data_IF_660819972315
#
_entry.id   IF_660819972315
#
_cell.length_a   1.000
_cell.length_b   1.000
_cell.length_c   1.000
_cell.angle_alpha   90.00
_cell.angle_beta   90.00
_cell.angle_gamma   90.00
#
_symmetry.space_group_name_H-M   'P 1'
#
loop_
_entity.id
_entity.type
_entity.pdbx_description
1 polymer ?
#
# COMPACT_ATOMS: atom_id res chain seq x y z
N UNK A 1 -10.33 -46.32 90.37
CA UNK A 1 -10.03 -44.92 89.70
C UNK A 1 -9.00 -45.42 89.00
N UNK A 2 -9.81 -45.29 87.01
CA UNK A 2 -8.71 -45.61 86.38
C UNK A 2 -9.19 -44.12 85.38
N UNK A 3 -8.23 -43.37 85.11
CA UNK A 3 -8.14 -42.18 84.36
C UNK A 3 -8.27 -42.92 82.84
N UNK A 4 -8.68 -43.10 81.48
CA UNK A 4 -8.45 -43.34 80.10
C UNK A 4 -8.03 -41.46 79.70
N UNK A 5 -6.99 -41.63 79.45
CA UNK A 5 -6.29 -40.30 78.72
C UNK A 5 -6.66 -40.46 76.74
N UNK A 6 -7.20 -40.35 76.52
CA UNK A 6 -7.73 -40.08 74.91
C UNK A 6 -6.84 -39.04 74.00
N UNK A 7 -5.67 -39.35 73.73
CA UNK A 7 -4.72 -38.66 72.68
C UNK A 7 -5.49 -38.59 71.35
N UNK A 8 -5.70 -37.08 70.65
CA UNK A 8 -5.98 -37.43 69.19
C UNK A 8 -5.26 -37.38 68.69
N UNK A 9 -5.51 -38.59 67.25
CA UNK A 9 -4.91 -38.48 65.92
C UNK A 9 -4.58 -37.78 64.90
N UNK A 10 -4.03 -36.68 65.12
CA UNK A 10 -4.41 -35.79 64.43
C UNK A 10 -3.07 -35.43 63.04
N UNK A 11 -2.43 -36.40 63.30
CA UNK A 11 -1.49 -36.48 61.90
C UNK A 11 -1.71 -37.15 60.43
N UNK A 12 -2.62 -38.14 60.25
CA UNK A 12 -2.87 -38.40 59.34
C UNK A 12 -4.15 -37.47 58.57
N UNK A 13 -4.75 -36.79 58.97
CA UNK A 13 -5.72 -35.83 58.47
C UNK A 13 -5.09 -34.52 57.34
N UNK A 14 -3.78 -34.29 58.12
CA UNK A 14 -3.34 -33.10 56.98
C UNK A 14 -2.24 -33.90 55.91
N UNK A 15 -1.95 -34.85 56.49
CA UNK A 15 -1.77 -35.68 55.05
C UNK A 15 -2.33 -35.85 53.84
N UNK A 16 -3.64 -36.60 54.28
CA UNK A 16 -3.93 -36.54 52.89
C UNK A 16 -5.33 -35.50 52.68
N UNK A 17 -5.03 -34.32 53.12
CA UNK A 17 -5.70 -33.32 52.91
C UNK A 17 -4.92 -32.58 51.59
N UNK A 18 -3.67 -32.97 52.24
CA UNK A 18 -1.90 -32.54 51.48
C UNK A 18 -2.24 -33.14 50.12
N UNK A 19 -2.06 -34.84 50.12
CA UNK A 19 -2.23 -35.52 48.82
C UNK A 19 -3.78 -35.53 47.66
N UNK A 20 -4.73 -34.85 48.67
CA UNK A 20 -6.07 -34.93 47.57
C UNK A 20 -5.80 -32.90 47.02
N UNK A 21 -5.27 -32.51 47.57
CA UNK A 21 -4.65 -31.13 46.59
C UNK A 21 -3.73 -31.48 45.77
N UNK A 22 -3.03 -31.84 46.32
CA UNK A 22 -1.91 -32.12 44.47
C UNK A 22 -2.47 -33.41 43.64
N UNK A 23 -3.64 -34.03 44.29
CA UNK A 23 -4.30 -34.81 42.81
C UNK A 23 -5.33 -33.43 42.56
N UNK A 24 -5.79 -32.45 42.82
CA UNK A 24 -6.97 -31.72 42.33
C UNK A 24 -6.04 -31.19 41.63
N UNK A 25 -4.72 -30.48 41.66
CA UNK A 25 -4.04 -29.84 40.36
C UNK A 25 -3.13 -30.44 39.06
N UNK A 26 -3.76 -31.62 39.37
CA UNK A 26 -3.28 -32.64 38.07
C UNK A 26 -3.95 -32.74 37.27
N UNK A 27 -5.78 -33.03 37.49
CA UNK A 27 -6.78 -33.18 36.91
C UNK A 27 -7.01 -31.84 36.03
N UNK A 28 -6.81 -30.74 36.90
CA UNK A 28 -7.11 -29.36 36.40
C UNK A 28 -6.62 -28.94 35.08
N UNK A 29 -5.10 -29.29 35.13
CA UNK A 29 -4.31 -28.92 33.88
C UNK A 29 -4.73 -30.15 32.92
N UNK A 30 -5.30 -31.09 33.16
CA UNK A 30 -5.32 -31.80 31.48
C UNK A 30 -7.15 -31.67 31.20
N UNK A 31 -7.67 -31.51 31.71
CA UNK A 31 -8.80 -30.57 31.36
C UNK A 31 -8.81 -29.04 29.99
N UNK A 32 -7.28 -28.82 31.03
CA UNK A 32 -7.47 -26.90 30.23
C UNK A 32 -6.39 -27.63 28.65
N UNK A 33 -5.86 -28.41 29.08
CA UNK A 33 -4.90 -29.31 27.49
C UNK A 33 -6.31 -29.76 26.39
N UNK A 34 -7.01 -30.42 27.02
CA UNK A 34 -8.48 -30.99 26.04
C UNK A 34 -8.53 -29.85 25.82
N UNK A 35 -9.35 -28.82 26.17
CA UNK A 35 -10.20 -27.57 25.32
C UNK A 35 -9.15 -26.85 24.78
N UNK A 36 -8.43 -26.64 24.92
CA UNK A 36 -7.11 -26.00 23.98
C UNK A 36 -7.31 -26.48 22.93
N UNK A 37 -6.80 -27.90 22.82
CA UNK A 37 -7.11 -29.17 21.81
C UNK A 37 -7.89 -28.95 21.17
N UNK A 38 -9.23 -28.96 21.48
CA UNK A 38 -10.28 -29.08 20.55
C UNK A 38 -10.15 -27.75 19.37
N UNK A 39 -9.80 -26.51 20.10
CA UNK A 39 -9.88 -25.31 19.37
C UNK A 39 -8.71 -25.42 18.63
N UNK A 40 -7.86 -26.01 18.90
CA UNK A 40 -6.69 -26.53 17.43
C UNK A 40 -7.12 -27.39 16.66
N UNK A 41 -7.74 -28.17 17.06
CA UNK A 41 -8.65 -29.26 15.71
C UNK A 41 -9.95 -28.02 15.02
N UNK A 42 -10.20 -27.25 15.34
CA UNK A 42 -11.17 -26.39 14.73
C UNK A 42 -10.78 -25.38 13.87
N UNK A 43 -9.51 -24.77 14.64
CA UNK A 43 -8.13 -24.09 13.85
C UNK A 43 -7.32 -24.89 12.23
N UNK A 44 -7.56 -26.17 12.63
CA UNK A 44 -6.68 -27.10 11.51
C UNK A 44 -7.86 -26.95 10.28
N UNK A 45 -9.10 -27.46 10.70
CA UNK A 45 -10.19 -27.34 10.15
C UNK A 45 -10.95 -26.28 9.38
N UNK A 46 -10.55 -25.34 9.74
CA UNK A 46 -10.79 -23.56 9.19
C UNK A 46 -9.47 -23.61 7.99
N UNK A 47 -8.30 -24.05 8.76
CA UNK A 47 -7.46 -24.11 7.64
C UNK A 47 -7.80 -24.63 6.38
N UNK A 48 -7.47 -25.77 6.70
CA UNK A 48 -8.41 -27.35 5.40
C UNK A 48 -9.16 -26.69 4.21
N UNK A 49 -10.02 -25.57 4.80
CA UNK A 49 -11.34 -24.99 4.08
C UNK A 49 -10.77 -23.38 3.51
N UNK A 50 -9.47 -22.80 3.78
CA UNK A 50 -8.84 -22.02 3.28
C UNK A 50 -9.46 -20.59 4.23
N UNK A 51 -10.15 -21.41 5.54
CA UNK A 51 -10.74 -19.83 5.80
C UNK A 51 -9.21 -19.37 6.73
N UNK A 52 -8.31 -18.30 6.01
CA UNK A 52 -7.11 -18.62 6.61
C UNK A 52 -7.60 -17.22 8.17
N UNK A 53 -7.95 -16.93 7.74
CA UNK A 53 -8.45 -15.43 9.15
C UNK A 53 -8.91 -16.10 10.17
N UNK A 54 -10.31 -16.98 10.06
CA UNK A 54 -11.11 -17.73 11.04
C UNK A 54 -9.75 -18.71 11.77
N UNK A 55 -9.06 -19.49 11.13
CA UNK A 55 -8.15 -20.33 11.93
C UNK A 55 -6.77 -19.20 12.47
N UNK A 56 -6.26 -18.11 11.87
CA UNK A 56 -5.62 -17.30 13.08
C UNK A 56 -6.66 -16.88 14.54
N UNK A 57 -7.92 -16.52 14.01
CA UNK A 57 -8.32 -16.03 15.55
C UNK A 57 -8.67 -17.75 16.53
N UNK A 58 -8.70 -18.59 15.72
CA UNK A 58 -8.93 -19.52 17.05
C UNK A 58 -7.68 -19.90 17.67
N UNK A 59 -6.14 -19.83 16.45
CA UNK A 59 -4.91 -19.84 17.32
C UNK A 59 -4.74 -18.78 18.08
N UNK A 60 -5.12 -17.59 17.79
CA UNK A 60 -4.78 -16.60 19.24
C UNK A 60 -5.83 -16.69 20.29
N UNK A 61 -6.89 -17.31 20.07
CA UNK A 61 -8.20 -17.38 21.52
C UNK A 61 -7.29 -18.81 21.86
N UNK A 62 -6.43 -19.82 21.55
CA UNK A 62 -6.09 -20.62 22.73
C UNK A 62 -4.67 -19.61 23.66
N UNK A 63 -4.29 -18.73 23.28
CA UNK A 63 -3.04 -18.02 23.73
C UNK A 63 -3.87 -17.39 25.33
N UNK A 64 -5.00 -16.80 24.57
CA UNK A 64 -5.76 -15.97 25.72
C UNK A 64 -6.60 -16.61 26.57
N UNK A 65 -7.14 -17.30 25.94
CA UNK A 65 -8.31 -18.36 27.25
C UNK A 65 -7.19 -19.73 27.72
N UNK A 66 -6.71 -20.32 27.36
CA UNK A 66 -6.22 -21.69 27.83
C UNK A 66 -3.88 -21.03 27.65
N UNK A 67 -3.88 -20.07 28.72
CA UNK A 67 -2.37 -19.76 29.06
C UNK A 67 -1.71 -20.69 29.56
N UNK A 68 -2.11 -21.98 29.80
CA UNK A 68 -1.31 -23.06 30.67
C UNK A 68 -1.29 -24.37 29.79
N UNK A 69 -1.82 -24.19 28.49
CA UNK A 69 -2.42 -24.99 27.47
C UNK A 69 -0.81 -25.10 26.43
N UNK A 70 0.48 -25.44 27.18
CA UNK A 70 1.99 -25.67 26.39
C UNK A 70 1.95 -25.93 25.84
N UNK A 71 1.60 -27.45 25.67
CA UNK A 71 1.96 -27.99 24.09
C UNK A 71 0.93 -27.50 22.95
N UNK A 72 -0.26 -27.50 23.68
CA UNK A 72 -1.54 -26.99 22.54
C UNK A 72 -0.83 -25.71 21.88
N UNK A 73 -0.33 -24.53 22.70
CA UNK A 73 -0.11 -23.65 22.32
C UNK A 73 1.15 -23.65 21.36
N UNK A 74 2.23 -24.49 21.76
CA UNK A 74 3.52 -24.48 21.08
C UNK A 74 2.42 -25.49 19.96
N UNK A 75 1.63 -26.02 19.29
CA UNK A 75 1.49 -26.57 18.29
C UNK A 75 0.54 -25.40 17.61
N UNK A 76 -0.05 -24.46 18.09
CA UNK A 76 -1.01 -23.41 17.91
C UNK A 76 0.33 -22.60 17.10
N UNK A 77 1.20 -22.12 17.33
CA UNK A 77 2.28 -21.54 16.59
C UNK A 77 2.94 -22.06 15.21
N UNK A 78 3.14 -23.18 15.30
CA UNK A 78 2.81 -24.08 14.14
C UNK A 78 2.37 -23.94 12.77
N UNK A 79 0.99 -24.23 13.54
CA UNK A 79 -0.51 -24.04 12.42
C UNK A 79 -0.24 -22.78 11.98
N UNK A 80 0.18 -21.55 13.07
CA UNK A 80 -0.22 -20.05 12.64
C UNK A 80 1.04 -20.03 11.01
N UNK A 81 2.16 -20.44 11.47
CA UNK A 81 2.75 -20.68 10.39
C UNK A 81 2.61 -20.95 9.28
N UNK A 82 2.27 -22.30 9.44
CA UNK A 82 1.30 -22.92 7.78
C UNK A 82 0.25 -21.91 7.66
N UNK A 83 -0.65 -21.27 8.29
CA UNK A 83 -1.50 -20.08 7.59
C UNK A 83 -1.19 -19.18 6.95
N UNK A 84 -0.34 -18.72 7.90
CA UNK A 84 0.58 -17.60 7.10
C UNK A 84 1.34 -18.20 6.08
N UNK A 85 1.91 -18.84 5.75
CA UNK A 85 2.37 -18.90 4.35
C UNK A 85 1.91 -19.66 3.50
N UNK A 86 0.74 -20.07 3.71
CA UNK A 86 -0.20 -20.78 2.75
C UNK A 86 -1.32 -19.05 2.19
N UNK A 87 -1.11 -18.21 2.99
CA UNK A 87 -2.13 -17.32 2.95
C UNK A 87 -1.19 -16.20 2.00
N UNK A 88 -0.15 -15.84 1.97
CA UNK A 88 0.98 -15.25 1.28
C UNK A 88 1.30 -15.90 -0.14
N UNK A 89 0.81 -17.39 -0.22
CA UNK A 89 1.14 -17.92 -1.54
C UNK A 89 0.30 -17.70 -2.26
N UNK A 90 -0.90 -17.99 -1.67
CA UNK A 90 -2.53 -17.23 -2.44
C UNK A 90 -2.66 -16.21 -2.76
N UNK A 91 -2.14 -15.35 -1.85
CA UNK A 91 -1.78 -14.00 -2.29
C UNK A 91 -1.22 -13.58 -3.41
N UNK A 92 -0.09 -14.36 -3.51
CA UNK A 92 1.29 -13.85 -4.69
C UNK A 92 0.41 -14.73 -6.21
N UNK A 93 -0.37 -15.33 -6.27
CA UNK A 93 -1.09 -15.70 -6.96
C UNK A 93 -2.04 -15.45 -7.54
N UNK A 94 -2.86 -14.69 -6.84
CA UNK A 94 -4.08 -13.54 -7.10
C UNK A 94 -3.40 -12.25 -7.55
N UNK A 95 -2.40 -11.71 -6.99
CA UNK A 95 -1.37 -10.47 -7.37
C UNK A 95 -0.93 -10.54 -9.05
N UNK A 96 0.04 -11.65 -8.81
CA UNK A 96 0.48 -11.98 -10.49
C UNK A 96 -0.35 -12.13 -11.24
N UNK A 97 -1.47 -12.42 -10.88
CA UNK A 97 -2.75 -13.23 -12.02
C UNK A 97 -3.40 -11.19 -12.40
N UNK A 98 -3.49 -10.42 -11.50
CA UNK A 98 -4.02 -8.95 -11.62
C UNK A 98 -2.92 -8.04 -12.23
N UNK A 99 -1.16 -8.65 -11.99
CA UNK A 99 -0.26 -8.01 -12.79
C UNK A 99 -0.37 -7.90 -14.58
N UNK A 100 -0.18 -9.64 -14.28
CA UNK A 100 -0.77 -9.96 -16.12
C UNK A 100 -1.74 -9.19 -16.62
N UNK A 101 -2.92 -8.95 -16.04
CA UNK A 101 -4.16 -8.47 -16.48
C UNK A 101 -3.61 -6.89 -16.91
N UNK A 102 -3.45 -6.08 -16.10
CA UNK A 102 -2.68 -4.90 -16.09
C UNK A 102 -1.81 -4.52 -17.04
N UNK A 103 -0.64 -5.54 -17.14
CA UNK A 103 -0.19 -5.24 -18.37
C UNK A 103 -0.19 -5.82 -19.25
N UNK A 104 -1.25 -7.06 -19.54
CA UNK A 104 -2.09 -6.64 -21.10
C UNK A 104 -3.06 -5.39 -21.55
N UNK A 105 -3.50 -4.82 -20.05
CA UNK A 105 -3.86 -3.51 -20.54
C UNK A 105 -2.85 -2.14 -21.01
N UNK A 106 -2.13 -2.01 -20.45
CA UNK A 106 -0.74 -1.15 -20.68
C UNK A 106 -0.04 -1.25 -22.51
N UNK A 107 0.13 -2.41 -22.37
CA UNK A 107 0.56 -3.15 -23.43
C UNK A 107 -0.28 -2.94 -24.96
N UNK A 108 -1.27 -2.92 -24.60
CA UNK A 108 -2.83 -2.46 -26.13
C UNK A 108 -2.49 -0.89 -25.56
N UNK A 109 -2.18 -0.32 -24.99
CA UNK A 109 -2.75 1.13 -25.32
C UNK A 109 -1.30 1.93 -25.21
N UNK A 110 0.02 1.33 -24.34
CA UNK A 110 1.28 1.81 -24.69
C UNK A 110 1.81 2.71 -25.93
N UNK A 111 1.84 2.44 -27.16
CA UNK A 111 1.96 2.85 -28.29
C UNK A 111 1.27 4.12 -28.94
N UNK A 112 -0.18 4.79 -27.99
CA UNK A 112 -0.42 6.03 -28.31
C UNK A 112 0.17 7.27 -27.32
N UNK A 113 1.43 6.82 -26.54
CA UNK A 113 1.98 7.97 -25.83
C UNK A 113 3.41 7.90 -26.31
N UNK A 114 4.24 8.98 -26.34
CA UNK A 114 5.81 9.04 -26.51
C UNK A 114 6.29 8.87 -25.05
N UNK A 115 7.63 8.30 -25.71
CA UNK A 115 8.03 7.45 -24.27
C UNK A 115 9.57 9.08 -24.41
N UNK A 116 9.70 9.78 -23.56
CA UNK A 116 11.08 10.12 -23.34
C UNK A 116 11.86 9.77 -22.03
N UNK A 117 13.09 9.32 -22.51
CA UNK A 117 14.15 8.89 -21.50
C UNK A 117 15.68 9.91 -22.22
N UNK A 118 16.15 10.14 -21.05
CA UNK A 118 17.50 10.49 -21.11
C UNK A 118 18.41 9.74 -20.69
N UNK A 119 18.72 8.79 -21.47
CA UNK A 119 19.49 7.59 -20.81
C UNK A 119 20.96 7.80 -19.90
N UNK A 120 21.46 8.55 -20.51
CA UNK A 120 22.66 9.48 -19.48
C UNK A 120 22.11 9.91 -17.96
N UNK A 121 21.52 10.37 -18.18
CA UNK A 121 21.16 11.70 -16.74
C UNK A 121 19.60 10.92 -16.02
N UNK A 122 19.05 9.98 -16.63
CA UNK A 122 18.05 9.53 -16.19
C UNK A 122 16.96 7.57 -16.00
N UNK A 123 17.11 7.19 -14.54
CA UNK A 123 17.12 5.81 -14.13
C UNK A 123 15.06 5.37 -15.16
N UNK A 124 14.58 6.65 -15.16
CA UNK A 124 13.28 6.65 -15.42
C UNK A 124 12.87 7.41 -16.36
N UNK A 125 11.92 6.91 -17.20
CA UNK A 125 11.24 7.65 -18.70
C UNK A 125 10.16 8.05 -18.08
N UNK A 126 9.64 9.04 -18.80
CA UNK A 126 8.57 9.43 -18.57
C UNK A 126 7.47 9.55 -19.74
N UNK A 127 6.42 9.22 -19.73
CA UNK A 127 5.38 8.91 -20.93
C UNK A 127 4.18 10.41 -21.38
N UNK A 128 4.19 10.77 -22.09
CA UNK A 128 3.27 11.75 -22.39
C UNK A 128 2.11 11.89 -23.70
N UNK A 129 1.47 12.25 -23.56
CA UNK A 129 0.62 12.64 -25.11
C UNK A 129 1.21 12.70 -26.05
N UNK A 130 1.19 12.66 -27.45
CA UNK A 130 1.76 12.94 -28.22
C UNK A 130 1.49 14.35 -28.85
N UNK A 131 0.66 14.84 -28.66
CA UNK A 131 0.49 16.49 -28.35
C UNK A 131 0.70 17.32 -27.85
N UNK A 132 1.95 16.92 -26.96
CA UNK A 132 2.34 17.50 -25.56
C UNK A 132 4.04 17.63 -25.88
N UNK A 133 4.24 17.31 -26.96
CA UNK A 133 5.94 17.06 -27.10
C UNK A 133 6.87 18.57 -27.90
N UNK A 134 7.56 19.24 -26.73
CA UNK A 134 7.61 20.67 -26.86
C UNK A 134 8.00 21.06 -28.23
N UNK A 135 8.68 20.15 -29.30
CA UNK A 135 8.30 20.58 -31.00
C UNK A 135 6.74 20.88 -31.33
N UNK A 136 6.04 20.57 -30.78
CA UNK A 136 4.43 21.05 -30.91
C UNK A 136 4.10 21.83 -30.42
N UNK A 137 4.34 22.55 -29.17
CA UNK A 137 4.16 23.49 -27.96
C UNK A 137 5.14 24.64 -28.36
N UNK A 138 5.84 25.24 -29.34
CA UNK A 138 6.86 25.90 -29.43
C UNK A 138 5.96 27.53 -29.06
N UNK A 139 6.47 28.33 -28.56
CA UNK A 139 5.51 29.66 -28.60
C UNK A 139 4.39 29.36 -27.59
N UNK A 140 3.87 28.62 -26.80
CA UNK A 140 2.85 28.98 -26.38
C UNK A 140 2.53 28.68 -24.97
N UNK A 141 2.21 29.34 -23.98
CA UNK A 141 1.70 28.84 -22.57
C UNK A 141 0.81 27.72 -22.52
N UNK A 142 1.10 26.63 -21.80
CA UNK A 142 0.13 25.21 -21.43
C UNK A 142 0.40 24.90 -20.48
N UNK A 143 -0.03 23.43 -20.09
CA UNK A 143 -0.12 22.80 -18.96
C UNK A 143 0.17 21.44 -19.96
N UNK A 144 1.54 21.22 -19.59
CA UNK A 144 2.12 19.87 -19.88
C UNK A 144 2.21 18.58 -18.66
N UNK A 145 1.83 17.69 -18.98
CA UNK A 145 0.91 16.36 -18.77
C UNK A 145 1.81 15.21 -18.89
N UNK A 146 2.54 14.57 -17.64
CA UNK A 146 3.81 13.25 -17.91
C UNK A 146 3.35 12.37 -16.86
N UNK A 147 3.41 11.18 -16.66
CA UNK A 147 4.10 10.30 -15.99
C UNK A 147 4.88 9.17 -15.92
N UNK A 148 5.25 8.95 -15.28
CA UNK A 148 7.18 8.39 -15.12
C UNK A 148 6.51 6.47 -15.13
N UNK A 149 7.66 6.23 -15.58
CA UNK A 149 7.23 4.29 -15.39
C UNK A 149 6.59 3.71 -14.36
N UNK A 150 6.91 4.38 -13.35
CA UNK A 150 6.05 4.20 -11.67
C UNK A 150 4.74 4.56 -11.78
N UNK A 151 4.19 5.28 -12.44
CA UNK A 151 2.94 5.61 -12.62
C UNK A 151 2.60 7.21 -11.47
N UNK A 152 3.82 7.62 -11.43
CA UNK A 152 3.80 9.25 -10.65
C UNK A 152 3.72 10.08 -11.88
N UNK A 153 2.58 10.57 -11.90
CA UNK A 153 2.03 11.70 -12.73
C UNK A 153 2.61 13.30 -12.19
N UNK A 154 2.96 14.10 -12.66
CA UNK A 154 3.30 14.99 -12.94
C UNK A 154 2.90 16.40 -14.20
N UNK A 155 3.06 17.31 -13.58
CA UNK A 155 2.29 19.11 -14.65
C UNK A 155 3.05 20.00 -14.30
N UNK A 156 3.87 20.52 -15.58
CA UNK A 156 4.79 21.32 -15.63
C UNK A 156 3.43 22.46 -16.24
N UNK A 157 3.58 23.87 -15.70
CA UNK A 157 3.19 24.99 -15.87
C UNK A 157 4.25 25.37 -16.69
N UNK A 158 3.75 25.61 -17.90
CA UNK A 158 5.08 26.16 -18.98
C UNK A 158 3.98 27.91 -19.46
N UNK A 159 4.97 28.82 -19.51
CA UNK A 159 4.48 30.53 -19.55
C UNK A 159 5.57 30.78 -21.24
N UNK A 160 4.85 31.39 -21.61
CA UNK A 160 5.85 31.20 -22.88
C UNK A 160 4.97 33.27 -22.92
N UNK A 161 6.04 34.22 -23.50
CA UNK A 161 5.45 35.69 -23.60
C UNK A 161 6.64 36.39 -23.64
N UNK A 162 6.28 37.84 -24.25
CA UNK A 162 7.39 38.93 -24.24
C UNK A 162 7.92 39.30 -22.78
N UNK A 163 7.30 39.23 -21.78
CA UNK A 163 7.89 39.57 -20.37
C UNK A 163 7.92 38.39 -19.42
N UNK A 164 8.44 38.10 -18.59
CA UNK A 164 9.02 37.31 -17.08
C UNK A 164 7.53 38.09 -16.40
N UNK A 165 6.91 37.02 -15.99
CA UNK A 165 5.81 36.62 -14.66
C UNK A 165 5.92 36.44 -13.58
N UNK A 166 7.05 35.62 -13.60
CA UNK A 166 7.68 35.17 -12.04
C UNK A 166 6.56 34.17 -11.63
N UNK A 167 5.93 33.23 -12.44
CA UNK A 167 4.44 32.53 -11.95
C UNK A 167 5.82 31.70 -11.07
N UNK A 168 4.44 31.15 -9.75
CA UNK A 168 5.17 29.70 -8.92
C UNK A 168 3.74 28.90 -8.61
N UNK A 169 2.63 29.25 -9.31
CA UNK A 169 2.00 28.47 -9.09
C UNK A 169 0.69 28.74 -10.14
N UNK A 170 -0.09 27.89 -10.27
CA UNK A 170 -1.19 28.02 -11.18
C UNK A 170 -2.87 28.01 -10.30
N UNK A 171 -3.72 28.42 -10.50
CA UNK A 171 -4.79 28.27 -10.16
C UNK A 171 -5.82 27.82 -11.53
N UNK A 172 -6.47 26.67 -11.58
CA UNK A 172 -7.39 26.12 -12.54
C UNK A 172 -9.05 26.70 -12.08
N UNK A 173 -9.92 27.16 -13.03
CA UNK A 173 -11.36 27.75 -13.05
C UNK A 173 -12.42 27.21 -13.88
N UNK A 174 -13.06 26.34 -13.59
CA UNK A 174 -14.43 25.55 -14.63
C UNK A 174 -15.29 26.71 -14.58
N UNK A 175 -16.11 26.68 -15.22
CA UNK A 175 -17.23 27.84 -16.08
C UNK A 175 -18.54 28.36 -14.89
N UNK A 176 -18.33 27.06 -13.83
CA UNK A 176 -19.39 26.89 -13.10
C UNK A 176 -18.83 28.20 -11.35
N UNK A 177 -17.57 28.59 -12.02
CA UNK A 177 -16.62 29.14 -10.55
C UNK A 177 -16.28 28.05 -9.86
N UNK A 178 -16.14 26.80 -10.13
CA UNK A 178 -15.32 26.09 -8.75
C UNK A 178 -13.85 26.19 -9.33
N UNK A 179 -13.01 25.91 -8.34
CA UNK A 179 -11.55 26.36 -9.17
C UNK A 179 -10.28 25.54 -7.95
N UNK A 180 -9.19 24.68 -8.20
CA UNK A 180 -8.56 24.55 -7.57
C UNK A 180 -7.29 25.21 -7.78
N UNK A 181 -6.48 25.13 -6.76
CA UNK A 181 -4.76 25.95 -6.84
C UNK A 181 -3.72 25.20 -6.49
N UNK A 182 -2.49 25.18 -7.02
CA UNK A 182 -1.78 24.67 -6.45
C UNK A 182 -0.73 25.36 -5.25
N UNK A 183 0.01 24.74 -4.64
CA UNK A 183 1.22 25.50 -3.79
C UNK A 183 1.92 26.16 -4.52
N UNK A 184 2.95 27.31 -4.05
CA UNK A 184 3.73 27.66 -4.43
C UNK A 184 5.12 26.60 -5.30
N UNK A 185 5.70 26.38 -6.06
CA UNK A 185 6.01 25.19 -6.98
C UNK A 185 7.60 25.39 -6.09
N UNK A 186 8.17 23.83 -5.58
CA UNK A 186 9.30 23.62 -5.31
C UNK A 186 10.61 24.14 -5.99
N UNK A 187 10.37 23.64 -7.56
CA UNK A 187 11.50 23.67 -8.45
C UNK A 187 10.39 24.61 -9.50
N UNK A 188 11.09 25.34 -9.80
CA UNK A 188 10.72 26.63 -10.90
C UNK A 188 11.84 27.15 -11.61
N UNK A 189 11.77 26.97 -13.37
CA UNK A 189 12.97 27.43 -14.46
C UNK A 189 12.37 28.52 -14.71
N UNK A 190 13.39 29.75 -15.25
CA UNK A 190 13.00 30.96 -16.12
C UNK A 190 14.04 31.08 -17.21
N UNK A 191 13.93 31.08 -18.33
CA UNK A 191 14.95 30.91 -19.69
C UNK A 191 14.60 31.70 -20.81
N UNK A 192 15.08 32.69 -21.79
CA UNK A 192 14.89 33.42 -22.71
C UNK A 192 15.35 32.66 -24.05
N UNK A 193 14.20 32.38 -24.62
CA UNK A 193 15.15 31.30 -26.01
C UNK A 193 14.24 32.14 -27.09
N UNK A 194 14.81 32.52 -28.11
CA UNK A 194 14.10 33.41 -29.29
C UNK A 194 13.72 34.69 -29.43
N UNK A 195 14.09 35.61 -27.88
CA UNK A 195 13.25 36.32 -27.39
C UNK A 195 12.50 36.24 -27.03
N UNK A 196 11.92 35.61 -26.67
CA UNK A 196 10.45 35.24 -25.68
C UNK A 196 11.19 34.52 -24.40
N UNK A 197 10.39 34.92 -23.29
CA UNK A 197 10.85 34.47 -21.59
C UNK A 197 9.93 33.32 -21.27
N UNK A 198 10.54 31.76 -21.12
CA UNK A 198 9.90 31.10 -20.77
C UNK A 198 10.13 30.39 -19.22
N UNK A 199 9.32 30.43 -19.00
CA UNK A 199 8.71 30.21 -17.77
C UNK A 199 8.45 28.85 -17.27
N UNK A 200 8.87 27.73 -16.61
CA UNK A 200 8.32 26.73 -15.70
C UNK A 200 8.25 26.43 -14.56
N UNK A 201 7.38 25.69 -13.77
CA UNK A 201 7.15 25.39 -12.79
C UNK A 201 6.25 23.83 -12.71
N UNK A 202 6.85 23.19 -11.79
CA UNK A 202 7.20 21.57 -11.68
C UNK A 202 5.65 21.47 -10.53
N UNK A 203 5.71 20.76 -10.80
CA UNK A 203 4.03 19.87 -9.72
C UNK A 203 4.14 18.32 -9.68
N UNK A 204 4.18 17.26 -8.62
CA UNK A 204 3.84 16.22 -8.66
C UNK A 204 2.57 15.62 -8.21
N UNK A 205 1.59 15.14 -8.59
CA UNK A 205 0.15 14.74 -8.36
C UNK A 205 0.24 14.08 -6.27
N UNK A 206 -0.68 14.91 -6.39
CA UNK A 206 -0.75 14.69 -4.29
C UNK A 206 -0.07 15.61 -3.74
N UNK A 207 0.40 16.74 -4.56
CA UNK A 207 1.46 17.43 -3.82
C UNK A 207 1.03 18.98 -4.71
N UNK A 208 -0.18 18.94 -5.64
CA UNK A 208 -0.33 19.98 -6.45
C UNK A 208 -1.40 20.42 -6.00
N UNK A 209 -2.05 20.19 -4.83
CA UNK A 209 -3.63 20.81 -4.43
C UNK A 209 -4.29 20.20 -5.26
N UNK A 210 -4.18 19.28 -5.66
CA UNK A 210 -5.61 18.39 -5.86
C UNK A 210 -6.14 19.44 -7.63
N UNK A 211 -4.82 20.15 -8.36
CA UNK A 211 -5.25 20.29 -9.60
C UNK A 211 -5.17 19.52 -10.40
N UNK A 212 -4.38 18.57 -10.71
CA UNK A 212 -4.66 17.41 -11.96
C UNK A 212 -6.11 16.33 -11.44
N UNK A 213 -6.44 16.61 -10.36
CA UNK A 213 -7.88 15.53 -10.28
C UNK A 213 -8.97 16.61 -10.75
N UNK A 214 -8.85 18.02 -10.50
CA UNK A 214 -9.76 18.64 -10.60
C UNK A 214 -9.75 18.71 -11.69
N UNK A 215 -8.89 18.87 -12.91
CA UNK A 215 -8.92 18.85 -14.32
C UNK A 215 -9.04 17.77 -14.70
N UNK A 216 -9.21 17.07 -14.33
CA UNK A 216 -9.33 15.22 -14.79
C UNK A 216 -11.15 15.60 -14.72
N UNK A 217 -11.60 15.54 -13.63
CA UNK A 217 -12.94 15.55 -13.45
C UNK A 217 -14.17 16.65 -13.81
N UNK A 218 -13.22 18.10 -14.56
CA UNK A 218 -13.65 18.64 -15.56
C UNK A 218 -12.72 18.73 -16.69
N UNK A 219 -12.40 18.05 -17.38
CA UNK A 219 -11.86 17.37 -18.81
C UNK A 219 -12.72 18.22 -19.87
N UNK A 220 -14.15 18.17 -20.13
CA UNK A 220 -15.04 18.40 -20.73
C UNK A 220 -15.69 19.74 -20.95
N UNK A 221 -15.03 20.00 -19.61
CA UNK A 221 -15.13 21.58 -19.54
C UNK A 221 -14.13 22.71 -20.29
N UNK A 222 -14.57 24.35 -20.49
CA UNK A 222 -13.26 24.94 -20.63
C UNK A 222 -13.36 25.69 -19.78
N UNK A 223 -11.53 25.49 -19.12
CA UNK A 223 -10.84 25.51 -17.94
C UNK A 223 -10.20 26.80 -18.34
N UNK A 224 -10.41 28.20 -16.94
CA UNK A 224 -9.14 28.45 -16.84
C UNK A 224 -8.52 28.49 -16.42
N UNK A 225 -7.25 28.76 -17.03
CA UNK A 225 -5.69 28.48 -16.31
C UNK A 225 -5.29 29.97 -15.98
N UNK A 226 -5.49 30.65 -14.73
CA UNK A 226 -4.33 31.83 -14.09
C UNK A 226 -3.02 31.42 -13.70
N UNK A 227 -1.82 31.74 -14.56
CA UNK A 227 -0.39 31.82 -13.94
C UNK A 227 -0.43 32.93 -12.54
N UNK A 228 0.04 32.29 -11.40
CA UNK A 228 -0.20 33.34 -10.86
C UNK A 228 1.65 34.04 -10.27
N UNK A 229 2.26 34.85 -10.06
CA UNK A 229 3.56 35.36 -10.50
C UNK A 229 3.25 36.79 -10.16
N UNK A 230 4.10 38.07 -10.10
CA UNK A 230 3.64 39.10 -10.56
C UNK A 230 3.20 40.11 -11.14
N UNK A 231 3.03 39.59 -12.34
CA UNK A 231 2.26 39.79 -13.41
C UNK A 231 0.84 39.13 -13.70
N UNK A 232 -0.54 39.17 -13.65
CA UNK A 232 -1.91 38.39 -13.95
C UNK A 232 -1.20 37.70 -15.35
N UNK A 233 -1.28 36.56 -15.61
CA UNK A 233 -1.42 36.13 -17.16
C UNK A 233 -2.93 34.62 -16.88
N UNK A 234 -3.43 34.69 -17.79
CA UNK A 234 -4.49 33.75 -18.17
C UNK A 234 -4.34 33.03 -19.39
N UNK A 235 -4.71 31.99 -19.49
CA UNK A 235 -5.25 30.90 -20.89
C UNK A 235 -6.49 30.22 -20.70
N UNK A 236 -7.17 29.53 -21.82
CA UNK A 236 -7.61 28.73 -21.73
C UNK A 236 -7.47 27.69 -22.07
N UNK A 237 -7.37 26.51 -21.74
CA UNK A 237 -7.08 25.05 -22.02
C UNK A 237 -7.86 24.89 -23.26
N UNK A 238 -7.05 24.57 -23.94
CA UNK A 238 -7.40 24.11 -25.34
C UNK A 238 -8.33 22.04 -25.53
N UNK A 239 -8.74 22.12 -26.07
CA UNK A 239 -9.14 20.49 -26.12
C UNK A 239 -8.49 19.43 -26.08
N UNK A 240 -7.39 19.82 -27.00
CA UNK A 240 -6.22 18.70 -27.22
C UNK A 240 -5.28 18.91 -26.10
N UNK A 241 -5.16 19.67 -24.94
CA UNK A 241 -4.55 20.12 -23.25
C UNK A 241 -5.36 19.29 -22.64
N UNK A 242 -6.75 19.31 -22.60
CA UNK A 242 -7.67 18.31 -21.78
C UNK A 242 -7.68 16.84 -22.09
N UNK A 243 -7.78 16.79 -23.42
CA UNK A 243 -7.71 15.06 -24.09
C UNK A 243 -6.06 15.03 -23.47
N UNK A 244 -5.33 15.47 -23.87
CA UNK A 244 -4.15 14.88 -23.20
C UNK A 244 -3.99 14.68 -21.49
N UNK A 245 -4.17 15.56 -21.07
CA UNK A 245 -4.35 15.49 -18.99
C UNK A 245 -5.15 14.38 -19.53
N UNK A 246 -6.51 14.05 -19.59
CA UNK A 246 -7.12 12.96 -19.28
C UNK A 246 -6.53 11.41 -19.67
N UNK A 247 -5.71 11.53 -21.03
CA UNK A 247 -4.96 10.39 -21.41
C UNK A 247 -4.01 10.43 -20.64
N UNK A 248 -3.37 11.06 -20.05
CA UNK A 248 -1.98 11.00 -19.45
C UNK A 248 -2.43 10.34 -17.53
N UNK A 249 -3.72 11.04 -17.02
CA UNK A 249 -4.36 10.48 -15.98
C UNK A 249 -4.77 9.09 -15.43
N UNK A 250 -5.26 8.70 -17.07
CA UNK A 250 -5.66 7.11 -16.83
C UNK A 250 -4.41 6.21 -16.93
N UNK A 251 -3.50 6.48 -17.67
CA UNK A 251 -2.27 6.26 -17.91
C UNK A 251 -1.25 6.17 -16.44
N UNK A 252 -1.37 7.24 -15.61
CA UNK A 252 -0.83 7.03 -14.05
C UNK A 252 -1.54 5.99 -13.60
N UNK A 253 -3.09 5.83 -13.43
CA UNK A 253 -3.61 5.05 -12.20
C UNK A 253 -3.02 3.43 -12.61
N UNK A 254 -2.99 3.35 -14.15
CA UNK A 254 -3.00 2.27 -14.59
C UNK A 254 -1.40 1.86 -13.78
N UNK A 255 -0.49 2.38 -14.32
CA UNK A 255 0.55 2.40 -13.99
C UNK A 255 1.31 2.37 -12.38
N UNK A 256 0.67 3.05 -11.71
CA UNK A 256 0.57 3.42 -10.34
C UNK A 256 0.19 2.05 -9.58
N UNK A 257 -1.16 1.55 -9.98
CA UNK A 257 -1.75 0.47 -9.72
C UNK A 257 -0.86 -0.92 -10.01
N UNK A 258 -0.32 -1.01 -11.14
CA UNK A 258 0.94 -1.81 -11.66
C UNK A 258 2.00 -1.68 -10.53
N UNK A 259 2.61 -0.91 -10.21
CA UNK A 259 3.50 -0.60 -9.25
C UNK A 259 3.00 -1.25 -7.75
N UNK A 260 2.23 -0.98 -7.32
CA UNK A 260 1.59 -1.38 -5.93
C UNK A 260 1.41 -2.49 -6.06
N UNK A 261 1.01 -3.31 -6.90
CA UNK A 261 0.68 -4.85 -7.28
C UNK A 261 2.35 -5.07 -6.65
N UNK A 262 3.09 -4.86 -7.90
CA UNK A 262 4.81 -5.52 -7.39
C UNK A 262 5.00 -4.96 -6.21
N UNK A 263 4.88 -4.23 -5.38
CA UNK A 263 5.06 -3.61 -3.73
C UNK A 263 4.78 -4.72 -3.01
N UNK A 264 3.84 -5.29 -3.29
CA UNK A 264 2.65 -5.78 -2.58
C UNK A 264 3.20 -7.30 -2.72
N UNK A 265 3.76 -7.73 -4.18
CA UNK A 265 4.12 -9.07 -4.59
C UNK A 265 5.52 -9.41 -3.43
N UNK A 266 6.69 -7.91 -3.76
CA UNK A 266 7.49 -8.31 -2.60
C UNK A 266 7.37 -8.26 -1.44
N UNK A 267 6.69 -7.74 -0.69
CA UNK A 267 6.12 -7.97 0.89
C UNK A 267 5.62 -9.29 1.23
N UNK A 268 4.99 -9.59 0.27
CA UNK A 268 4.21 -10.83 0.31
C UNK A 268 5.67 -11.92 0.40
N UNK A 269 5.98 -12.01 -0.14
CA UNK A 269 7.68 -13.17 -0.44
C UNK A 269 8.55 -12.50 0.31
N UNK A 270 8.83 -11.29 0.79
CA UNK A 270 9.29 -11.40 2.43
C UNK A 270 9.32 -11.72 3.72
N UNK A 271 7.69 -11.87 3.60
CA UNK A 271 7.27 -12.40 4.39
C UNK A 271 7.12 -13.90 4.28
N UNK A 272 6.89 -14.97 2.91
CA UNK A 272 7.49 -16.60 2.95
C UNK A 272 8.61 -16.95 3.19
N UNK A 273 9.62 -15.70 3.40
CA UNK A 273 11.09 -15.82 3.64
C UNK A 273 11.04 -16.16 4.62
N UNK A 274 10.46 -15.26 5.51
CA UNK A 274 10.65 -15.00 6.87
C UNK A 274 9.88 -16.17 7.87
N UNK A 275 9.03 -16.22 7.48
CA UNK A 275 8.04 -17.45 8.00
C UNK A 275 8.60 -18.89 7.69
N UNK A 276 9.23 -19.27 6.36
CA UNK A 276 9.76 -20.41 6.37
C UNK A 276 11.47 -20.38 7.25
N UNK A 277 12.26 -19.59 7.21
CA UNK A 277 13.10 -19.57 8.53
C UNK A 277 12.45 -19.78 9.76
N UNK A 278 11.44 -19.50 10.34
CA UNK A 278 10.73 -19.28 12.00
C UNK A 278 10.64 -20.64 11.65
N UNK A 279 9.76 -21.55 10.46
CA UNK A 279 9.91 -23.19 10.27
C UNK A 279 10.87 -23.77 10.53
N UNK A 280 12.22 -23.35 10.03
CA UNK A 280 13.35 -24.05 10.05
C UNK A 280 13.72 -24.05 11.60
N UNK A 281 13.80 -22.83 11.55
CA UNK A 281 14.63 -22.73 13.25
C UNK A 281 14.22 -23.48 14.00
N UNK A 282 12.75 -23.70 14.32
CA UNK A 282 11.67 -24.16 15.38
C UNK A 282 11.85 -25.71 14.89
N UNK A 283 12.29 -26.57 13.87
CA UNK A 283 12.27 -27.70 13.69
C UNK A 283 13.99 -28.32 14.25
N UNK A 284 14.42 -27.57 14.18
CA UNK A 284 16.08 -27.77 15.16
C UNK A 284 16.28 -27.74 16.09
N UNK A 285 15.24 -26.59 16.63
CA UNK A 285 14.73 -26.73 18.10
C UNK A 285 14.00 -28.22 18.86
N UNK A 286 13.88 -28.53 17.57
CA UNK A 286 12.93 -29.81 18.06
C UNK A 286 13.71 -31.01 18.38
N UNK A 287 14.69 -31.01 17.69
CA UNK A 287 16.03 -32.11 17.22
C UNK A 287 16.63 -32.20 18.50
N UNK A 288 16.69 -30.86 19.37
CA UNK A 288 18.15 -30.99 20.11
C UNK A 288 17.35 -30.98 21.97
#
# INVERSE_FOLDING_TARGET
>A
LFLWTLTPRTTNMKKVILLACLCCTLFSCEDVEKKAGEKLQAAREAFELGNYNEAKILIDSIKMLYPKAFETRRAGIGLMQEVELKEQEKSLVYLDSMLQAKQKDFDAIKGKYTFEKDAEYQNIGNYLHPSQVIEKNLHRSFLRFQVDENGVMSMTSIYCGAHNIHHVAVKVTAPDGSFAETPAAKDSYETTDLGEKIEKADFKLGEDGNVMGFLYLNKDKNIKVNYQGERPYSITMTAADRQALASVYELAQLLSSMTEIKKNMEEANLKIEFVKKKMEERKDNAQE
#
